data_IF_686492829087
#
_entry.id   IF_686492829087
#
_cell.length_a   1.000
_cell.length_b   1.000
_cell.length_c   1.000
_cell.angle_alpha   90.00
_cell.angle_beta   90.00
_cell.angle_gamma   90.00
#
_symmetry.space_group_name_H-M   'P 1'
#
loop_
_entity.id
_entity.type
_entity.pdbx_description
1 polymer ?
#
# COMPACT_ATOMS: atom_id res chain seq x y z
N UNK A 1 -17.82 10.12 82.15
CA UNK A 1 -16.04 10.21 82.53
C UNK A 1 -16.27 10.72 80.99
N UNK A 2 -15.49 11.59 80.62
CA UNK A 2 -14.26 12.25 81.17
C UNK A 2 -12.99 11.48 80.52
N UNK A 3 -11.55 11.93 79.92
CA UNK A 3 -11.74 12.81 79.54
C UNK A 3 -10.10 12.73 78.54
N UNK A 4 -10.31 13.62 77.62
CA UNK A 4 -8.90 14.52 77.44
C UNK A 4 -7.24 14.62 77.92
N UNK A 5 -6.97 14.59 76.68
CA UNK A 5 -5.61 15.76 76.89
C UNK A 5 -4.17 14.66 77.28
N UNK A 6 -2.90 15.07 76.63
CA UNK A 6 -2.76 16.78 75.97
C UNK A 6 -1.21 16.44 75.07
N UNK A 7 -0.58 17.17 74.35
CA UNK A 7 0.36 18.25 74.47
C UNK A 7 1.37 17.69 74.66
N UNK A 8 2.64 18.33 74.23
CA UNK A 8 3.16 19.68 73.89
C UNK A 8 3.92 19.58 73.16
N UNK A 9 4.31 20.41 72.07
CA UNK A 9 5.08 21.20 72.05
C UNK A 9 6.86 21.13 71.81
N UNK A 10 7.52 21.32 70.51
CA UNK A 10 8.41 22.34 70.33
C UNK A 10 9.07 23.04 69.56
N UNK A 11 9.24 23.79 69.14
CA UNK A 11 9.67 24.94 67.82
C UNK A 11 11.57 24.22 67.59
N UNK A 12 11.58 24.13 65.99
CA UNK A 12 13.28 24.65 65.84
C UNK A 12 13.02 25.01 64.08
N UNK A 13 13.82 26.10 63.92
CA UNK A 13 13.56 26.23 62.73
C UNK A 13 14.38 26.12 61.54
N UNK A 14 13.92 26.14 59.91
CA UNK A 14 14.92 26.36 59.18
C UNK A 14 16.29 25.60 58.83
N UNK A 15 16.43 25.00 57.65
CA UNK A 15 17.11 24.42 56.79
C UNK A 15 16.62 24.68 55.71
N UNK A 16 17.05 25.49 54.52
CA UNK A 16 16.76 25.53 53.18
C UNK A 16 17.40 24.16 52.80
N UNK A 17 16.71 23.37 52.05
CA UNK A 17 17.41 22.28 50.90
C UNK A 17 16.73 22.56 49.24
N UNK A 18 17.31 22.81 48.17
CA UNK A 18 17.12 23.01 46.99
C UNK A 18 16.39 21.70 46.46
N UNK A 19 15.19 22.39 46.01
CA UNK A 19 13.93 21.44 45.47
C UNK A 19 14.50 20.64 43.85
N UNK A 20 15.15 19.56 43.86
CA UNK A 20 15.12 18.68 43.06
C UNK A 20 13.92 18.57 42.86
N UNK A 21 13.67 19.16 41.11
CA UNK A 21 11.63 18.76 40.18
C UNK A 21 12.70 17.73 39.91
N UNK A 22 12.28 16.20 40.19
CA UNK A 22 12.02 15.15 39.07
C UNK A 22 11.75 14.44 38.21
N UNK A 23 11.92 14.39 36.94
CA UNK A 23 11.01 14.00 35.87
C UNK A 23 9.98 13.79 35.76
N UNK A 24 8.42 14.29 35.86
CA UNK A 24 7.33 14.27 35.28
C UNK A 24 6.62 15.72 35.18
N UNK A 25 5.83 15.34 33.93
CA UNK A 25 5.07 17.02 33.51
C UNK A 25 4.54 17.59 34.79
N UNK A 26 4.41 18.74 34.64
CA UNK A 26 3.35 19.68 35.71
C UNK A 26 1.79 19.35 35.38
N UNK A 27 1.38 18.98 36.59
CA UNK A 27 -0.44 18.71 36.34
C UNK A 27 -0.85 20.15 36.63
N UNK A 28 -2.14 19.99 35.48
CA UNK A 28 -3.07 21.46 36.10
C UNK A 28 -3.50 21.88 37.38
N UNK A 29 -2.91 21.47 38.16
CA UNK A 29 -3.18 22.01 39.66
C UNK A 29 -2.02 22.82 39.72
N UNK A 30 -0.76 22.73 39.73
CA UNK A 30 0.37 23.46 40.03
C UNK A 30 -0.24 25.12 39.90
N UNK A 31 -0.35 25.29 38.36
CA UNK A 31 -0.54 26.52 37.82
C UNK A 31 -2.05 27.63 38.68
N UNK A 32 -2.94 26.99 39.19
CA UNK A 32 -3.64 28.00 40.04
C UNK A 32 -3.33 27.94 41.25
N UNK A 33 -2.74 27.42 42.33
CA UNK A 33 -2.04 27.87 43.40
C UNK A 33 -0.84 29.09 43.04
N UNK A 34 -0.65 29.41 42.07
CA UNK A 34 0.19 30.29 42.30
C UNK A 34 -0.29 31.94 41.86
N UNK A 35 -1.89 31.90 41.20
CA UNK A 35 -2.55 32.67 41.00
C UNK A 35 -3.10 33.31 42.21
N UNK A 36 -2.97 32.88 43.32
CA UNK A 36 -3.97 33.11 44.25
C UNK A 36 -2.98 33.85 45.45
N UNK A 37 -1.99 33.48 45.20
CA UNK A 37 -0.81 34.22 46.04
C UNK A 37 -0.72 35.87 45.82
N UNK A 38 -1.38 36.12 44.88
CA UNK A 38 -0.67 37.58 44.07
C UNK A 38 -2.14 38.84 44.51
N UNK A 39 -3.11 38.10 45.25
CA UNK A 39 -4.22 38.86 46.00
C UNK A 39 -3.71 39.34 46.84
N UNK A 40 -3.23 39.47 47.43
CA UNK A 40 -3.05 39.89 48.98
C UNK A 40 -1.75 41.06 48.97
N UNK A 41 -1.03 41.86 48.30
CA UNK A 41 0.12 42.76 48.41
C UNK A 41 -0.20 44.30 47.86
N UNK A 42 -1.11 45.30 48.53
CA UNK A 42 -1.16 45.92 48.63
C UNK A 42 -0.54 46.97 49.22
N UNK A 43 0.52 48.03 48.90
CA UNK A 43 0.95 49.03 49.85
C UNK A 43 2.16 49.69 48.73
N UNK A 44 2.16 50.66 48.45
CA UNK A 44 3.24 51.55 48.29
C UNK A 44 3.86 51.93 46.85
N UNK A 45 3.34 53.34 46.55
CA UNK A 45 3.72 53.29 45.02
C UNK A 45 5.13 54.47 45.00
N UNK A 46 6.49 53.60 44.38
CA UNK A 46 7.04 54.82 43.32
C UNK A 46 8.48 54.17 42.78
N UNK A 47 8.84 52.58 43.62
CA UNK A 47 9.57 51.46 43.24
C UNK A 47 9.61 50.99 42.18
N UNK A 48 8.08 50.46 41.69
CA UNK A 48 7.76 49.31 40.67
C UNK A 48 7.44 49.43 39.40
N UNK A 49 7.62 50.28 38.60
CA UNK A 49 7.72 50.90 37.42
C UNK A 49 9.46 50.16 36.79
N UNK A 50 10.03 50.28 37.28
CA UNK A 50 11.19 49.98 36.52
C UNK A 50 11.45 48.57 37.13
N UNK A 51 11.17 47.86 37.64
CA UNK A 51 11.18 46.74 38.38
C UNK A 51 10.14 46.02 37.50
N UNK A 52 8.94 45.72 37.16
CA UNK A 52 8.08 45.26 36.50
C UNK A 52 8.97 44.95 34.79
N UNK A 53 9.02 46.17 34.40
CA UNK A 53 9.60 46.29 33.43
C UNK A 53 10.95 45.83 32.69
N UNK A 54 11.65 45.15 33.85
CA UNK A 54 13.05 44.50 33.88
C UNK A 54 12.04 42.67 34.38
N UNK A 55 10.97 42.51 35.09
CA UNK A 55 10.66 41.49 35.15
C UNK A 55 9.99 40.64 34.08
N UNK A 56 9.46 41.77 33.45
CA UNK A 56 8.61 41.16 32.17
C UNK A 56 8.89 41.34 30.56
N UNK A 57 10.61 41.80 30.97
CA UNK A 57 11.27 41.66 29.78
C UNK A 57 12.17 39.97 29.87
N UNK A 58 12.30 39.80 31.11
CA UNK A 58 13.34 38.65 31.52
C UNK A 58 12.22 37.33 31.75
N UNK A 59 10.92 38.04 31.84
CA UNK A 59 9.74 36.91 31.70
C UNK A 59 10.03 36.38 30.66
N UNK A 60 9.67 37.42 29.38
CA UNK A 60 9.46 37.36 27.76
C UNK A 60 10.73 36.33 27.22
N UNK A 61 11.71 36.77 27.66
CA UNK A 61 13.39 35.86 27.29
C UNK A 61 13.47 34.44 27.48
N UNK A 62 12.64 34.36 29.13
CA UNK A 62 12.75 32.67 29.23
C UNK A 62 11.76 32.42 28.37
N UNK A 63 10.28 32.73 28.49
CA UNK A 63 9.25 32.17 27.73
C UNK A 63 9.51 31.84 26.22
N UNK A 64 10.20 32.98 25.29
CA UNK A 64 11.01 32.50 24.29
C UNK A 64 11.98 31.62 24.55
N UNK A 65 12.39 31.71 25.03
CA UNK A 65 14.15 30.91 25.54
C UNK A 65 13.77 29.01 25.66
N UNK A 66 11.95 29.02 26.18
CA UNK A 66 11.80 27.83 26.57
C UNK A 66 10.73 26.99 25.23
N UNK A 67 10.26 28.54 24.44
CA UNK A 67 9.29 28.11 23.62
C UNK A 67 9.76 27.92 22.03
N UNK A 68 11.49 28.33 22.09
CA UNK A 68 12.17 27.93 20.74
C UNK A 68 12.76 26.36 20.91
N UNK A 69 12.57 25.34 21.59
CA UNK A 69 13.00 23.65 21.82
C UNK A 69 11.87 23.35 21.61
N UNK A 70 10.67 24.20 21.72
CA UNK A 70 9.31 23.46 21.47
C UNK A 70 9.00 23.56 20.27
N UNK A 71 9.15 24.75 19.32
CA UNK A 71 8.87 25.14 17.88
C UNK A 71 10.00 23.84 17.21
N UNK A 72 10.81 23.69 17.63
CA UNK A 72 12.34 22.79 17.17
C UNK A 72 11.80 21.30 17.17
N UNK A 73 11.61 20.74 18.40
CA UNK A 73 10.69 19.37 18.85
C UNK A 73 9.40 19.42 18.11
N UNK A 74 8.52 20.30 17.49
CA UNK A 74 7.37 20.45 17.15
C UNK A 74 7.83 20.18 15.65
N UNK A 75 8.83 21.33 14.95
CA UNK A 75 9.40 20.74 13.33
C UNK A 75 10.41 19.10 13.07
N UNK A 76 10.81 19.06 14.35
CA UNK A 76 11.33 17.51 14.70
C UNK A 76 10.71 16.02 14.39
N UNK A 77 9.43 16.71 15.61
CA UNK A 77 8.52 15.84 15.19
C UNK A 77 7.48 15.67 14.43
N UNK A 78 7.18 16.52 13.37
CA UNK A 78 6.30 16.86 12.37
C UNK A 78 7.48 16.39 10.92
N UNK A 79 8.44 16.73 11.04
CA UNK A 79 9.65 16.29 10.10
C UNK A 79 9.70 14.49 10.23
N UNK A 80 9.90 13.99 11.79
CA UNK A 80 10.23 12.71 12.10
C UNK A 80 8.74 12.02 11.90
N UNK A 81 7.46 12.75 11.71
CA UNK A 81 6.55 12.02 11.24
C UNK A 81 5.89 11.91 9.83
N UNK A 82 6.52 13.34 8.93
CA UNK A 82 6.45 13.45 7.90
C UNK A 82 7.74 12.28 7.06
N UNK A 83 9.18 12.11 8.01
CA UNK A 83 9.71 10.97 7.14
C UNK A 83 9.56 9.79 7.47
N UNK A 84 9.00 9.15 8.65
CA UNK A 84 8.45 8.22 9.09
C UNK A 84 7.54 7.68 8.28
N UNK A 85 5.97 8.76 7.78
CA UNK A 85 5.09 8.79 6.61
C UNK A 85 5.68 8.56 5.59
N UNK A 86 6.32 9.05 4.56
CA UNK A 86 7.27 8.73 3.33
C UNK A 86 8.50 7.74 3.66
N UNK A 87 9.20 7.80 4.29
CA UNK A 87 10.21 6.64 4.31
C UNK A 87 9.61 5.20 4.84
N UNK A 88 8.81 5.95 5.72
CA UNK A 88 8.53 3.98 6.41
C UNK A 88 9.60 3.82 7.46
N UNK A 89 9.67 2.51 7.96
CA UNK A 89 10.75 2.08 9.11
C UNK A 89 11.84 1.57 8.17
N UNK A 90 11.80 1.69 6.95
CA UNK A 90 12.59 0.85 6.12
C UNK A 90 14.17 2.00 6.41
N UNK A 91 15.19 1.42 6.42
CA UNK A 91 16.76 1.86 6.18
C UNK A 91 17.17 2.15 5.18
N UNK A 92 17.99 3.32 4.94
CA UNK A 92 18.47 3.80 3.96
C UNK A 92 19.06 2.45 3.02
N UNK A 93 20.32 1.99 3.67
CA UNK A 93 21.00 1.02 2.96
C UNK A 93 20.24 -0.22 2.56
N UNK A 94 18.95 -0.57 3.36
CA UNK A 94 18.41 -1.91 3.11
C UNK A 94 17.67 -1.07 1.44
N UNK A 95 16.70 -0.02 1.55
CA UNK A 95 16.33 0.73 0.00
C UNK A 95 17.20 0.63 -0.85
N UNK A 96 18.49 1.25 -0.60
CA UNK A 96 19.80 0.67 -1.55
C UNK A 96 19.96 -0.32 -2.42
N UNK A 97 20.39 -1.24 -0.64
CA UNK A 97 20.17 -2.67 -1.80
C UNK A 97 19.40 -3.71 -2.14
N UNK A 98 18.13 -3.08 -2.14
CA UNK A 98 16.92 -3.35 -2.43
C UNK A 98 16.89 -3.22 -4.23
N UNK A 99 17.29 -1.91 -4.35
CA UNK A 99 17.37 -1.07 -5.18
C UNK A 99 18.41 -1.84 -6.32
N UNK A 100 19.56 -2.45 -5.32
CA UNK A 100 20.12 -2.95 -7.21
C UNK A 100 20.23 -3.72 -6.96
N UNK A 101 19.78 -4.95 -5.94
CA UNK A 101 18.83 -6.25 -6.13
C UNK A 101 18.03 -6.48 -7.49
N UNK A 102 17.04 -5.39 -7.34
CA UNK A 102 16.02 -5.08 -8.33
C UNK A 102 16.68 -4.80 -9.58
N UNK A 103 17.50 -4.22 -9.81
CA UNK A 103 18.00 -3.70 -11.19
C UNK A 103 18.88 -5.01 -11.53
N UNK A 104 19.44 -5.25 -10.72
CA UNK A 104 20.76 -6.41 -11.15
C UNK A 104 19.93 -7.81 -11.77
N UNK A 105 18.71 -8.09 -10.74
CA UNK A 105 17.44 -8.78 -11.28
C UNK A 105 16.62 -8.99 -12.63
N UNK A 106 16.59 -7.44 -13.02
CA UNK A 106 15.65 -6.70 -13.99
C UNK A 106 16.78 -6.71 -15.08
N UNK A 107 18.23 -6.22 -15.01
CA UNK A 107 18.84 -6.32 -16.14
C UNK A 107 19.75 -8.21 -16.87
N UNK A 108 19.43 -8.96 -15.45
CA UNK A 108 19.77 -10.53 -15.80
C UNK A 108 18.60 -10.93 -16.66
N UNK A 109 17.29 -10.62 -16.37
CA UNK A 109 16.14 -10.82 -17.30
C UNK A 109 16.24 -10.19 -18.26
N UNK A 110 16.64 -9.05 -18.86
CA UNK A 110 16.79 -8.41 -19.85
C UNK A 110 17.63 -8.97 -20.84
N UNK A 111 18.24 -9.42 -20.17
CA UNK A 111 19.88 -10.08 -20.87
C UNK A 111 19.22 -11.34 -21.43
N UNK A 112 18.46 -12.19 -20.60
CA UNK A 112 17.20 -13.19 -21.30
C UNK A 112 16.44 -12.67 -22.68
N UNK A 113 16.19 -11.59 -23.04
CA UNK A 113 15.24 -11.62 -23.58
C UNK A 113 13.44 -11.66 -22.68
N UNK A 114 13.61 -11.75 -21.89
CA UNK A 114 12.33 -12.09 -21.24
C UNK A 114 11.33 -10.55 -21.40
N UNK A 115 9.81 -11.13 -21.79
CA UNK A 115 9.00 -9.73 -20.92
C UNK A 115 9.06 -9.20 -20.53
N UNK A 116 8.74 -7.91 -20.16
CA UNK A 116 8.75 -6.81 -18.97
C UNK A 116 10.13 -7.49 -17.57
N UNK A 117 11.12 -7.77 -18.77
CA UNK A 117 12.41 -7.79 -17.82
C UNK A 117 12.53 -7.15 -16.58
N UNK A 118 12.62 -6.07 -16.32
CA UNK A 118 12.71 -4.92 -15.32
C UNK A 118 11.52 -5.51 -14.39
N UNK A 119 10.65 -5.96 -14.19
CA UNK A 119 9.58 -5.89 -13.45
C UNK A 119 9.69 -7.66 -13.10
N UNK A 120 9.60 -8.42 -14.08
CA UNK A 120 9.72 -9.79 -13.76
C UNK A 120 11.04 -10.31 -12.80
N UNK A 121 12.30 -9.43 -13.33
CA UNK A 121 13.47 -9.74 -12.78
C UNK A 121 13.48 -9.28 -11.16
N UNK A 122 13.15 -7.85 -11.37
CA UNK A 122 12.91 -7.14 -9.77
C UNK A 122 12.12 -8.37 -8.55
N UNK A 123 11.13 -8.72 -9.39
CA UNK A 123 10.10 -9.59 -8.05
C UNK A 123 10.61 -11.02 -8.11
N UNK A 124 11.45 -11.26 -8.99
CA UNK A 124 12.20 -13.05 -8.84
C UNK A 124 13.05 -12.16 -7.84
N UNK A 125 14.55 -11.62 -8.12
CA UNK A 125 15.07 -11.22 -7.48
C UNK A 125 14.63 -10.94 -5.65
N UNK A 126 14.18 -9.87 -5.88
CA UNK A 126 13.87 -9.39 -4.62
C UNK A 126 13.11 -10.90 -3.73
N UNK A 127 12.19 -11.21 -4.21
CA UNK A 127 11.43 -12.47 -3.65
C UNK A 127 11.71 -13.71 -3.55
N UNK A 128 12.85 -14.03 -4.29
CA UNK A 128 13.74 -15.15 -3.79
C UNK A 128 14.62 -14.73 -2.27
N UNK A 129 15.07 -13.44 -1.93
CA UNK A 129 15.86 -13.23 -1.16
C UNK A 129 15.06 -12.97 0.03
N UNK A 130 13.96 -12.18 -0.31
CA UNK A 130 12.68 -12.08 0.72
C UNK A 130 12.00 -13.58 1.39
N UNK A 131 11.80 -14.57 0.76
CA UNK A 131 11.57 -15.88 0.87
C UNK A 131 12.33 -16.70 1.90
N UNK A 132 13.87 -16.29 0.95
CA UNK A 132 14.76 -16.75 1.78
C UNK A 132 15.25 -16.28 3.50
N UNK A 133 14.70 -15.73 3.63
CA UNK A 133 14.76 -14.29 4.89
C UNK A 133 15.96 -13.98 4.70
N UNK A 134 16.65 -13.71 3.95
CA UNK A 134 18.12 -13.06 3.83
C UNK A 134 17.87 -11.57 4.07
N UNK A 135 18.64 -11.08 5.22
CA UNK A 135 19.06 -9.57 5.06
C UNK A 135 19.65 -8.60 4.59
N UNK A 136 19.07 -7.81 3.75
CA UNK A 136 19.94 -6.92 2.75
C UNK A 136 19.67 -5.41 3.51
N UNK A 137 21.22 -5.40 4.55
CA UNK A 137 21.22 -4.33 5.25
C UNK A 137 20.68 -4.63 6.82
N UNK A 138 20.61 -3.74 7.42
CA UNK A 138 19.59 -4.13 8.74
C UNK A 138 18.06 -4.67 8.73
N UNK A 139 17.68 -4.81 7.84
CA UNK A 139 16.66 -4.93 7.58
C UNK A 139 15.97 -5.55 6.25
N UNK A 140 15.18 -6.52 6.19
CA UNK A 140 14.57 -7.65 5.15
C UNK A 140 14.14 -6.35 4.00
N UNK A 141 14.78 -6.99 2.50
CA UNK A 141 14.59 -6.32 1.39
C UNK A 141 13.00 -6.00 1.20
N UNK A 142 12.75 -4.23 1.00
CA UNK A 142 11.86 -3.73 1.15
C UNK A 142 11.91 -1.74 0.34
N UNK A 143 10.85 -1.36 0.47
CA UNK A 143 10.89 0.27 -0.51
C UNK A 143 10.55 0.79 0.65
N UNK A 144 10.60 2.06 0.58
CA UNK A 144 9.64 3.38 1.50
C UNK A 144 8.59 3.79 0.60
N UNK A 145 7.56 3.53 1.40
CA UNK A 145 5.79 4.28 1.11
C UNK A 145 6.01 5.00 -0.56
N UNK A 146 6.85 6.14 -0.31
CA UNK A 146 7.46 6.97 -0.92
C UNK A 146 7.37 6.67 -3.13
N UNK A 147 8.19 5.63 -2.35
CA UNK A 147 8.37 4.84 -3.72
C UNK A 147 7.42 4.48 -4.54
N UNK A 148 6.87 3.84 -3.76
CA UNK A 148 4.95 3.16 -4.68
C UNK A 148 4.42 4.74 -4.95
N UNK A 149 4.38 5.78 -3.95
CA UNK A 149 4.21 7.00 -4.21
C UNK A 149 3.97 8.01 -5.59
N UNK A 150 5.26 7.52 -5.94
CA UNK A 150 6.01 8.26 -7.02
C UNK A 150 5.66 7.25 -8.58
N UNK A 151 6.27 6.15 -8.56
CA UNK A 151 6.41 5.06 -9.28
C UNK A 151 4.83 4.97 -10.15
N UNK A 152 4.02 4.81 -8.88
CA UNK A 152 2.27 4.55 -9.62
C UNK A 152 1.81 5.49 -10.38
N UNK A 153 1.79 7.05 -10.08
CA UNK A 153 1.38 8.16 -10.45
C UNK A 153 1.89 8.21 -12.05
N UNK A 154 3.34 8.03 -11.68
CA UNK A 154 3.93 8.38 -13.13
C UNK A 154 3.68 7.11 -14.95
N UNK A 155 3.45 6.46 -13.93
CA UNK A 155 2.57 4.99 -14.85
C UNK A 155 1.24 5.31 -15.10
N UNK A 156 0.68 5.80 -14.32
CA UNK A 156 -0.86 6.29 -14.48
C UNK A 156 -0.69 7.40 -15.97
N UNK A 157 0.11 8.39 -15.76
CA UNK A 157 0.45 9.29 -16.80
C UNK A 157 0.67 8.88 -17.62
N UNK A 158 1.69 8.18 -18.23
CA UNK A 158 2.16 7.41 -19.14
C UNK A 158 1.51 6.65 -19.95
N UNK A 159 0.34 5.78 -18.79
CA UNK A 159 -1.05 4.97 -20.13
C UNK A 159 -2.15 5.98 -20.35
N UNK A 160 -2.05 7.09 -19.57
CA UNK A 160 -3.20 8.38 -20.05
C UNK A 160 -2.43 8.66 -21.05
N UNK A 161 -1.21 9.10 -21.42
CA UNK A 161 -0.61 9.88 -22.54
C UNK A 161 -0.93 9.13 -23.77
N UNK A 162 -1.25 7.73 -23.87
CA UNK A 162 -1.86 7.07 -24.99
C UNK A 162 -3.48 7.40 -25.28
N UNK A 163 -4.28 8.54 -24.74
CA UNK A 163 -5.56 8.56 -25.07
C UNK A 163 -5.52 9.01 -26.75
N UNK A 164 -5.96 8.42 -27.49
CA UNK A 164 -5.85 9.21 -28.49
C UNK A 164 -7.63 9.29 -29.17
N UNK A 165 -7.96 10.47 -30.46
CA UNK A 165 -9.48 10.41 -30.46
C UNK A 165 -9.78 8.60 -31.25
N UNK A 166 -8.90 8.08 -31.72
CA UNK A 166 -8.84 6.76 -32.25
C UNK A 166 -9.46 5.77 -30.74
N UNK A 167 -8.76 5.45 -29.46
CA UNK A 167 -9.39 4.88 -28.64
C UNK A 167 -10.86 5.34 -28.26
N UNK A 168 -10.59 6.61 -27.68
CA UNK A 168 -12.14 7.17 -27.90
C UNK A 168 -13.26 7.07 -28.46
N UNK A 169 -13.21 6.66 -29.65
CA UNK A 169 -14.29 6.03 -30.85
C UNK A 169 -13.85 4.64 -30.71
N UNK A 170 -13.40 3.84 -29.93
CA UNK A 170 -13.13 2.51 -29.35
C UNK A 170 -14.34 2.15 -28.06
N UNK A 171 -14.35 2.90 -27.29
CA UNK A 171 -14.78 3.03 -26.22
C UNK A 171 -16.50 3.00 -25.94
N UNK A 172 -17.48 3.15 -26.89
CA UNK A 172 -19.04 2.67 -26.59
C UNK A 172 -18.48 1.05 -27.30
N UNK A 173 -17.65 0.71 -28.05
CA UNK A 173 -17.81 -0.94 -28.36
C UNK A 173 -17.14 -1.85 -27.05
N UNK A 174 -17.16 -1.31 -25.97
CA UNK A 174 -16.22 -2.35 -25.03
C UNK A 174 -17.51 -2.95 -24.35
N UNK A 175 -18.62 -2.24 -24.11
CA UNK A 175 -20.11 -2.38 -23.65
C UNK A 175 -20.61 -4.10 -23.13
N UNK A 176 -20.06 -4.75 -24.49
CA UNK A 176 -20.03 -6.75 -24.58
C UNK A 176 -19.21 -6.95 -23.48
N UNK A 177 -17.98 -6.47 -23.72
CA UNK A 177 -17.12 -7.01 -22.53
C UNK A 177 -16.75 -6.58 -21.05
N UNK A 178 -17.38 -5.45 -20.95
CA UNK A 178 -18.15 -4.76 -19.65
C UNK A 178 -19.38 -5.34 -19.13
N UNK A 179 -20.34 -5.93 -20.16
CA UNK A 179 -21.45 -6.63 -19.04
C UNK A 179 -21.28 -8.26 -18.96
N UNK A 180 -20.24 -9.20 -19.83
CA UNK A 180 -19.60 -10.01 -20.02
C UNK A 180 -19.13 -10.27 -18.14
N UNK A 181 -18.32 -9.03 -17.71
CA UNK A 181 -17.87 -9.48 -16.31
C UNK A 181 -19.06 -10.01 -15.52
N UNK A 182 -20.04 -9.46 -15.72
CA UNK A 182 -21.06 -9.85 -14.72
C UNK A 182 -21.21 -11.04 -14.51
N UNK A 183 -20.78 -12.20 -15.52
CA UNK A 183 -21.19 -13.30 -15.90
C UNK A 183 -19.41 -14.22 -15.51
N UNK A 184 -18.44 -13.40 -15.76
CA UNK A 184 -17.04 -14.06 -15.86
C UNK A 184 -16.76 -14.16 -14.38
N UNK A 185 -17.35 -12.80 -13.51
CA UNK A 185 -16.55 -13.22 -12.42
C UNK A 185 -17.55 -13.81 -11.30
N UNK A 186 -18.23 -14.29 -11.19
CA UNK A 186 -18.93 -14.96 -9.97
C UNK A 186 -18.60 -17.14 -10.44
N UNK A 187 -18.68 -16.34 -11.84
CA UNK A 187 -17.76 -18.18 -12.62
C UNK A 187 -16.89 -18.50 -11.81
N UNK A 188 -15.86 -17.17 -12.56
CA UNK A 188 -14.33 -17.18 -11.99
C UNK A 188 -14.34 -17.26 -9.93
N UNK A 189 -14.84 -16.70 -9.71
CA UNK A 189 -14.98 -16.84 -7.92
C UNK A 189 -15.17 -18.33 -7.74
N UNK A 190 -16.50 -19.07 -8.51
CA UNK A 190 -17.00 -20.09 -8.61
C UNK A 190 -16.14 -21.37 -8.08
N UNK A 191 -15.38 -21.17 -9.25
CA UNK A 191 -14.03 -21.91 -10.02
C UNK A 191 -13.28 -22.00 -8.94
N UNK A 192 -12.69 -20.96 -8.46
CA UNK A 192 -11.80 -20.84 -7.96
C UNK A 192 -11.81 -21.19 -6.18
N UNK A 193 -13.04 -20.76 -6.06
CA UNK A 193 -13.13 -21.11 -4.54
C UNK A 193 -13.50 -22.95 -4.26
N UNK A 194 -14.03 -23.29 -5.22
CA UNK A 194 -13.95 -24.74 -5.05
C UNK A 194 -12.71 -25.80 -5.87
N UNK A 195 -11.89 -24.87 -6.26
CA UNK A 195 -10.06 -25.35 -6.32
C UNK A 195 -9.60 -25.44 -4.83
N UNK A 196 -10.02 -24.30 -4.23
CA UNK A 196 -9.38 -24.00 -2.90
C UNK A 196 -10.01 -24.75 -1.62
N UNK A 197 -11.46 -25.10 -1.96
CA UNK A 197 -11.54 -26.28 -0.77
C UNK A 197 -11.15 -28.14 -1.34
N UNK A 198 -10.69 -28.44 -2.46
CA UNK A 198 -9.98 -29.61 -3.00
C UNK A 198 -8.40 -29.57 -1.28
N UNK A 199 -8.38 -28.86 -0.77
CA UNK A 199 -7.45 -28.75 0.06
C UNK A 199 -8.25 -28.48 1.67
N UNK A 200 -7.86 -29.89 2.30
CA UNK A 200 -8.12 -29.92 3.62
C UNK A 200 -7.56 -28.97 4.92
N UNK A 201 -6.34 -28.13 4.34
CA UNK A 201 -5.76 -26.93 5.22
C UNK A 201 -6.12 -25.88 4.96
N UNK A 202 -7.35 -25.50 4.24
CA UNK A 202 -7.61 -24.58 3.88
C UNK A 202 -9.45 -24.36 4.25
N UNK A 203 -9.80 -23.23 4.99
CA UNK A 203 -11.25 -23.26 5.70
C UNK A 203 -11.86 -22.47 4.68
N UNK A 204 -13.19 -23.26 4.84
CA UNK A 204 -14.59 -22.43 4.29
C UNK A 204 -13.95 -20.46 3.65
N UNK A 205 -14.21 -20.18 5.04
CA UNK A 205 -13.91 -18.19 5.30
C UNK A 205 -12.78 -18.26 4.23
N UNK A 206 -11.37 -18.62 4.48
CA UNK A 206 -10.09 -18.40 3.55
C UNK A 206 -10.31 -19.00 2.24
N UNK A 207 -10.71 -20.19 1.63
CA UNK A 207 -11.15 -19.96 0.45
C UNK A 207 -12.28 -19.49 -0.48
N UNK A 208 -13.25 -18.74 0.20
CA UNK A 208 -14.22 -17.83 -0.34
C UNK A 208 -13.55 -16.20 -0.47
N UNK A 209 -12.90 -16.18 0.63
CA UNK A 209 -12.61 -14.49 0.31
C UNK A 209 -11.31 -14.52 -0.58
N UNK A 210 -10.61 -15.55 -0.47
CA UNK A 210 -9.64 -15.75 -1.04
C UNK A 210 -9.30 -15.83 -2.89
N UNK A 211 -10.24 -16.39 -2.91
CA UNK A 211 -11.17 -16.77 -4.82
C UNK A 211 -11.30 -15.61 -5.22
N UNK A 212 -11.97 -14.06 -4.19
CA UNK A 212 -12.07 -12.77 -4.82
C UNK A 212 -11.14 -12.27 -6.01
N UNK A 213 -11.67 -11.70 -7.18
CA UNK A 213 -10.86 -11.58 -8.36
C UNK A 213 -10.70 -9.99 -7.82
N UNK A 214 -10.44 -9.70 -7.00
CA UNK A 214 -10.21 -8.16 -6.43
C UNK A 214 -10.53 -7.49 -5.21
N UNK A 215 -10.17 -6.02 -4.88
CA UNK A 215 -10.64 -6.14 -3.49
C UNK A 215 -9.86 -6.89 -2.00
N UNK A 216 -8.28 -6.64 -2.45
CA UNK A 216 -7.61 -7.51 -1.51
C UNK A 216 -7.93 -6.83 -0.11
N UNK A 217 -7.79 -5.73 0.73
CA UNK A 217 -7.82 -5.44 1.98
C UNK A 217 -9.41 -5.73 2.37
N UNK A 218 -10.26 -4.77 1.58
CA UNK A 218 -11.79 -5.53 1.92
C UNK A 218 -11.82 -7.02 2.03
N UNK A 219 -11.54 -7.82 1.17
CA UNK A 219 -11.61 -9.35 1.27
C UNK A 219 -10.51 -9.89 2.48
N UNK A 220 -9.43 -9.53 2.98
CA UNK A 220 -9.15 -9.79 4.43
C UNK A 220 -9.97 -9.15 5.47
N UNK A 221 -10.11 -8.19 5.14
CA UNK A 221 -10.89 -7.37 6.35
C UNK A 221 -12.18 -8.60 6.82
N UNK A 222 -12.97 -8.64 5.85
CA UNK A 222 -14.81 -9.68 5.76
C UNK A 222 -14.30 -11.04 5.83
N UNK A 223 -12.73 -11.52 5.46
CA UNK A 223 -12.16 -13.44 5.62
C UNK A 223 -11.97 -13.26 7.46
N UNK A 224 -11.19 -12.35 7.31
CA UNK A 224 -10.88 -12.27 8.93
C UNK A 224 -11.86 -12.19 10.00
N UNK A 225 -13.08 -11.37 9.57
CA UNK A 225 -14.28 -11.43 10.80
C UNK A 225 -15.17 -12.52 10.24
N UNK A 226 -14.98 -13.23 9.15
CA UNK A 226 -15.78 -14.71 9.62
C UNK A 226 -14.56 -15.88 9.44
N UNK A 227 -13.23 -15.80 10.61
CA UNK A 227 -12.42 -16.69 11.25
C UNK A 227 -11.50 -17.25 9.90
N UNK A 228 -11.15 -16.96 8.96
CA UNK A 228 -10.39 -17.23 7.99
C UNK A 228 -9.02 -16.69 8.45
N UNK A 229 -7.98 -17.46 7.48
CA UNK A 229 -6.82 -17.21 7.81
C UNK A 229 -6.16 -16.05 6.91
N UNK A 230 -5.99 -14.87 7.46
CA UNK A 230 -5.57 -13.43 7.49
C UNK A 230 -4.04 -14.31 6.33
N UNK A 231 -3.31 -14.68 6.90
CA UNK A 231 -1.63 -14.66 6.01
C UNK A 231 -1.90 -15.63 5.12
N UNK A 232 -2.71 -16.74 5.17
CA UNK A 232 -3.21 -17.65 3.14
C UNK A 232 -3.69 -16.60 2.84
N UNK A 233 -4.73 -15.92 3.47
CA UNK A 233 -5.46 -15.60 2.23
C UNK A 233 -4.65 -14.31 1.36
N UNK A 234 -4.23 -13.61 2.53
CA UNK A 234 -2.70 -12.79 1.83
C UNK A 234 -1.94 -12.95 1.10
N UNK A 235 -1.35 -14.14 1.25
CA UNK A 235 -0.68 -15.25 0.49
C UNK A 235 -1.20 -15.18 -0.83
N UNK A 236 -2.23 -16.61 -1.26
CA UNK A 236 -3.13 -16.80 -2.52
C UNK A 236 -3.32 -15.12 -2.83
N UNK A 237 -3.76 -14.30 -2.38
CA UNK A 237 -3.86 -13.38 -3.09
C UNK A 237 -2.27 -12.56 -4.14
N UNK A 238 -1.51 -12.30 -3.33
CA UNK A 238 -0.20 -12.08 -3.75
C UNK A 238 0.27 -12.39 -4.70
N UNK A 239 0.29 -14.35 -4.51
CA UNK A 239 1.16 -15.11 -5.30
C UNK A 239 0.32 -15.06 -6.29
N UNK A 240 -1.15 -14.92 -6.76
CA UNK A 240 -1.79 -14.71 -7.91
C UNK A 240 -1.72 -13.56 -8.65
N UNK A 241 -1.20 -12.43 -8.25
CA UNK A 241 -0.94 -11.63 -8.66
C UNK A 241 0.70 -11.48 -9.56
N UNK A 242 1.75 -12.11 -8.66
CA UNK A 242 2.81 -12.48 -9.03
C UNK A 242 2.92 -13.51 -10.28
N UNK A 243 2.16 -14.60 -10.17
CA UNK A 243 1.78 -15.37 -10.79
C UNK A 243 1.16 -15.16 -12.56
N UNK A 244 0.34 -13.99 -12.49
CA UNK A 244 0.30 -12.93 -13.98
C UNK A 244 1.10 -12.36 -14.05
N UNK A 245 1.91 -11.68 -13.26
CA UNK A 245 2.98 -10.77 -13.75
C UNK A 245 4.08 -12.35 -14.27
N UNK A 246 4.10 -13.05 -13.75
CA UNK A 246 5.25 -14.23 -14.32
C UNK A 246 4.66 -14.39 -15.57
N UNK A 247 3.14 -15.19 -15.20
CA UNK A 247 2.88 -16.31 -16.23
C UNK A 247 2.11 -15.66 -17.29
N UNK A 248 1.57 -14.86 -17.56
CA UNK A 248 1.03 -14.09 -18.63
C UNK A 248 1.51 -13.71 -19.54
N UNK A 249 2.46 -12.70 -19.59
CA UNK A 249 3.48 -12.32 -20.38
C UNK A 249 4.12 -13.69 -21.48
N UNK A 250 4.61 -14.52 -20.53
CA UNK A 250 5.10 -16.11 -21.63
C UNK A 250 4.14 -16.77 -22.19
N UNK A 251 3.02 -16.89 -21.04
CA UNK A 251 1.98 -17.46 -22.48
C UNK A 251 1.54 -16.71 -23.12
N UNK A 252 1.57 -15.17 -23.60
CA UNK A 252 1.39 -14.42 -24.59
C UNK A 252 2.43 -14.34 -25.50
N UNK A 253 3.85 -14.14 -24.59
CA UNK A 253 4.76 -14.38 -26.31
C UNK A 253 4.46 -16.20 -26.87
N UNK A 254 4.72 -17.04 -26.20
CA UNK A 254 4.20 -18.37 -26.93
C UNK A 254 3.15 -18.76 -27.45
N UNK A 255 2.28 -17.84 -27.21
CA UNK A 255 0.83 -17.79 -28.37
C UNK A 255 1.04 -17.11 -29.47
N UNK A 256 1.46 -15.94 -29.83
CA UNK A 256 1.04 -14.69 -29.87
C UNK A 256 2.47 -15.11 -31.48
N UNK A 257 3.52 -15.23 -31.17
CA UNK A 257 4.69 -14.82 -32.04
C UNK A 257 5.45 -13.73 -31.72
N UNK A 258 4.98 -13.04 -30.90
CA UNK A 258 5.45 -11.42 -31.04
C UNK A 258 6.56 -11.56 -30.32
N UNK A 259 7.71 -10.87 -30.47
CA UNK A 259 9.29 -11.24 -30.27
C UNK A 259 8.46 -9.74 -28.99
N UNK A 260 8.46 -10.59 -27.48
CA UNK A 260 8.54 -10.10 -26.27
C UNK A 260 9.75 -9.34 -25.87
N UNK A 261 10.89 -8.94 -26.75
CA UNK A 261 12.17 -7.98 -26.66
C UNK A 261 11.84 -6.85 -26.65
N UNK A 262 11.36 -6.34 -25.44
CA UNK A 262 11.75 -4.82 -24.81
C UNK A 262 10.87 -3.90 -26.11
N UNK A 263 9.94 -3.29 -25.96
CA UNK A 263 9.54 -1.72 -26.55
C UNK A 263 10.95 -0.85 -25.19
N UNK A 264 12.11 -1.09 -26.38
CA UNK A 264 12.63 0.20 -25.38
C UNK A 264 13.30 0.53 -26.82
N UNK A 265 12.66 0.65 -28.05
CA UNK A 265 12.68 1.59 -29.28
C UNK A 265 12.06 2.63 -29.44
N UNK A 266 12.59 3.96 -28.36
CA UNK A 266 12.16 5.15 -28.14
C UNK A 266 13.47 5.90 -28.88
N UNK A 267 12.77 6.46 -29.81
CA UNK A 267 14.73 7.18 -30.22
C UNK A 267 14.82 8.29 -29.87
N UNK A 268 15.53 8.61 -28.58
CA UNK A 268 15.84 10.08 -27.81
C UNK A 268 17.02 10.41 -28.90
N UNK A 269 16.31 10.96 -29.88
CA UNK A 269 16.60 12.07 -30.60
C UNK A 269 15.70 13.31 -30.29
N UNK A 270 15.39 13.87 -29.63
CA UNK A 270 14.70 15.19 -29.03
C UNK A 270 15.55 15.98 -28.79
N UNK A 271 15.85 17.14 -29.01
CA UNK A 271 16.72 18.17 -28.73
C UNK A 271 16.24 18.44 -27.52
N UNK A 272 17.56 19.06 -26.41
CA UNK A 272 17.44 19.43 -25.04
C UNK A 272 15.91 19.84 -24.35
N UNK A 273 15.63 21.13 -25.32
CA UNK A 273 14.33 22.04 -24.62
C UNK A 273 13.26 21.08 -25.06
N UNK A 274 12.97 19.97 -26.29
CA UNK A 274 11.82 19.57 -26.40
C UNK A 274 11.88 18.46 -24.80
N UNK A 275 12.63 17.99 -24.78
CA UNK A 275 13.29 16.90 -23.69
C UNK A 275 12.65 17.38 -22.03
N UNK A 276 13.09 18.65 -21.96
CA UNK A 276 12.70 19.24 -20.40
C UNK A 276 11.61 19.70 -20.45
N UNK A 277 10.64 20.46 -21.78
CA UNK A 277 9.33 20.58 -21.43
C UNK A 277 8.40 19.55 -21.67
N UNK A 278 8.73 18.13 -21.45
CA UNK A 278 8.50 17.23 -22.14
C UNK A 278 7.93 16.16 -20.31
N UNK A 279 9.44 16.52 -19.62
CA UNK A 279 9.60 16.43 -18.38
C UNK A 279 8.61 17.19 -17.54
N UNK A 280 8.54 18.79 -17.62
CA UNK A 280 7.65 19.34 -16.71
C UNK A 280 6.61 19.11 -17.11
N UNK A 281 5.70 18.86 -18.24
CA UNK A 281 4.75 18.71 -18.48
C UNK A 281 4.05 17.84 -17.88
N UNK A 282 4.73 16.31 -17.99
CA UNK A 282 4.44 14.97 -17.51
C UNK A 282 4.42 15.65 -16.03
N UNK A 283 4.95 15.67 -15.36
CA UNK A 283 4.82 16.08 -13.92
C UNK A 283 4.08 16.67 -13.20
N UNK A 284 3.62 17.91 -14.22
CA UNK A 284 2.64 18.77 -14.39
C UNK A 284 1.46 18.18 -14.01
N UNK A 285 1.16 17.30 -14.98
CA UNK A 285 0.08 16.33 -15.17
C UNK A 285 -0.45 15.46 -14.25
N UNK A 286 0.88 15.10 -13.71
CA UNK A 286 0.89 13.47 -12.93
C UNK A 286 0.26 14.65 -10.89
N UNK A 287 1.09 15.70 -10.71
CA UNK A 287 0.60 16.23 -9.86
C UNK A 287 -0.80 16.72 -9.46
N UNK A 288 -0.96 17.22 -10.97
CA UNK A 288 -2.56 17.84 -10.90
C UNK A 288 -3.23 16.71 -11.00
N UNK A 289 -3.07 15.39 -11.64
CA UNK A 289 -4.05 13.80 -11.54
C UNK A 289 -3.81 13.59 -10.09
N UNK A 290 -2.85 13.07 -9.15
CA UNK A 290 -3.00 12.84 -8.20
C UNK A 290 -3.61 14.14 -7.18
N UNK A 291 -3.91 15.37 -7.37
CA UNK A 291 -4.62 15.90 -6.17
C UNK A 291 -6.01 15.65 -7.24
N UNK A 292 -6.68 15.78 -8.36
CA UNK A 292 -7.90 15.53 -8.88
C UNK A 292 -8.43 14.62 -8.74
N UNK A 293 -7.36 13.45 -8.84
CA UNK A 293 -7.84 12.01 -8.54
C UNK A 293 -8.42 11.62 -6.95
N UNK A 294 -7.49 12.27 -5.50
CA UNK A 294 -7.74 12.71 -4.44
C UNK A 294 -9.28 13.06 -4.03
N UNK A 295 -9.50 14.30 -4.78
CA UNK A 295 -10.30 15.22 -4.95
C UNK A 295 -11.32 14.62 -4.86
N UNK A 296 -11.95 13.98 -6.14
CA UNK A 296 -12.83 13.05 -7.03
C UNK A 296 -13.01 11.67 -6.14
N UNK A 297 -11.97 11.16 -4.95
CA UNK A 297 -12.65 10.61 -4.06
C UNK A 297 -12.38 9.02 -5.18
N UNK A 298 -11.54 8.87 -6.35
CA UNK A 298 -11.39 7.84 -7.53
C UNK A 298 -10.65 6.56 -6.46
N UNK A 299 -11.51 5.49 -6.79
CA UNK A 299 -10.29 4.40 -6.60
C UNK A 299 -9.46 4.36 -7.06
N UNK A 300 -8.42 3.91 -6.39
CA UNK A 300 -6.80 3.94 -6.77
C UNK A 300 -6.43 5.29 -7.18
N UNK A 301 -6.72 7.16 -6.12
CA UNK A 301 -6.86 8.14 -6.73
C UNK A 301 -5.25 7.96 -7.45
N UNK A 302 -4.09 8.03 -6.52
CA UNK A 302 -2.99 7.71 -7.10
C UNK A 302 -2.42 6.76 -8.32
N UNK A 303 -3.23 6.11 -9.08
CA UNK A 303 -2.81 6.02 -10.24
C UNK A 303 -4.22 6.62 -11.28
N UNK A 304 -5.61 6.23 -11.17
CA UNK A 304 -6.42 6.90 -11.75
C UNK A 304 -6.60 8.57 -12.09
N UNK A 305 -6.79 9.17 -11.03
CA UNK A 305 -6.47 10.21 -11.26
C UNK A 305 -5.19 10.93 -12.08
N UNK A 306 -3.89 10.95 -12.18
CA UNK A 306 -2.66 11.20 -13.20
C UNK A 306 -3.71 10.48 -14.42
N UNK A 307 -3.65 9.16 -14.89
CA UNK A 307 -4.45 8.60 -16.16
C UNK A 307 -5.75 9.36 -16.50
N UNK A 308 -6.59 9.68 -16.18
CA UNK A 308 -7.52 10.36 -16.52
C UNK A 308 -7.24 12.06 -16.78
N UNK A 309 -6.24 13.06 -16.00
CA UNK A 309 -5.93 14.22 -16.45
C UNK A 309 -5.01 14.02 -17.86
N UNK A 310 -3.98 13.54 -17.69
CA UNK A 310 -3.15 13.31 -18.85
C UNK A 310 -4.14 11.99 -19.76
N UNK A 311 -5.33 11.62 -20.07
CA UNK A 311 -6.02 11.48 -20.60
C UNK A 311 -7.02 12.66 -22.02
N UNK A 312 -7.18 13.23 -20.62
CA UNK A 312 -8.05 14.16 -20.78
C UNK A 312 -6.87 15.80 -22.04
N UNK A 313 -5.82 15.56 -21.62
CA UNK A 313 -4.60 16.55 -22.09
C UNK A 313 -4.60 16.73 -23.34
N UNK A 314 -4.07 14.87 -23.72
CA UNK A 314 -3.76 14.16 -24.76
C UNK A 314 -5.03 14.13 -26.12
N UNK A 315 -6.04 13.77 -25.32
CA UNK A 315 -7.62 13.89 -26.35
C UNK A 315 -7.66 15.07 -26.68
N UNK A 316 -7.73 16.07 -26.29
CA UNK A 316 -7.92 17.19 -26.26
C UNK A 316 -6.97 18.05 -27.25
N UNK A 317 -5.99 17.55 -27.24
CA UNK A 317 -4.34 17.97 -27.72
C UNK A 317 -3.66 19.23 -27.20
N UNK A 318 -4.08 19.38 -25.86
CA UNK A 318 -3.21 20.15 -25.00
C UNK A 318 -1.84 19.85 -24.82
N UNK A 319 -1.73 18.69 -24.34
CA UNK A 319 0.05 17.94 -24.14
C UNK A 319 0.13 17.04 -25.08
N UNK A 320 1.74 16.77 -25.72
CA UNK A 320 1.76 15.81 -26.87
C UNK A 320 3.00 14.85 -25.77
N UNK A 321 2.99 15.55 -24.32
CA UNK A 321 4.45 14.87 -23.87
C UNK A 321 4.29 13.33 -23.45
N UNK A 322 5.15 12.52 -24.16
CA UNK A 322 5.37 11.81 -23.94
C UNK A 322 6.08 10.94 -22.59
N UNK A 323 5.84 9.98 -21.83
CA UNK A 323 6.86 9.50 -20.31
C UNK A 323 8.01 8.78 -21.50
N UNK A 324 9.26 9.25 -20.84
CA UNK A 324 10.37 8.46 -21.67
C UNK A 324 10.13 6.93 -20.81
N UNK A 325 11.21 6.00 -21.65
CA UNK A 325 10.75 4.61 -21.49
C UNK A 325 11.62 4.53 -20.13
N UNK A 326 12.83 5.33 -19.56
CA UNK A 326 13.42 4.98 -18.44
C UNK A 326 12.64 5.23 -17.05
N UNK A 327 12.07 5.95 -17.67
CA UNK A 327 11.17 6.14 -16.30
C UNK A 327 10.19 5.10 -15.99
N UNK A 328 9.55 4.47 -16.96
CA UNK A 328 8.59 3.11 -16.81
C UNK A 328 9.29 2.26 -16.55
N UNK A 329 10.77 2.14 -16.60
CA UNK A 329 11.94 1.23 -16.36
C UNK A 329 12.02 1.19 -15.06
N UNK A 330 12.37 2.58 -14.60
CA UNK A 330 12.40 2.71 -13.24
C UNK A 330 11.16 2.34 -12.21
N UNK A 331 9.68 3.09 -12.93
CA UNK A 331 8.90 2.50 -12.16
C UNK A 331 8.13 1.03 -12.20
N UNK A 332 9.16 0.08 -13.19
CA UNK A 332 8.44 -1.19 -13.34
C UNK A 332 9.80 -1.95 -12.30
N UNK A 333 10.56 -1.84 -11.58
CA UNK A 333 12.01 -1.98 -10.68
C UNK A 333 11.30 -1.79 -9.90
N UNK A 334 10.62 -0.49 -9.14
CA UNK A 334 10.01 -0.20 -8.09
C UNK A 334 8.85 -1.03 -7.39
N UNK A 335 7.88 -1.31 -8.34
CA UNK A 335 6.84 -2.28 -8.20
C UNK A 335 7.12 -3.45 -8.12
N UNK A 336 7.97 -4.10 -9.16
CA UNK A 336 8.42 -5.59 -8.55
C UNK A 336 9.51 -5.67 -7.97
N UNK A 337 9.86 -4.75 -7.19
CA UNK A 337 10.67 -4.94 -5.74
C UNK A 337 9.91 -4.69 -4.75
N UNK A 338 8.66 -3.58 -4.91
CA UNK A 338 7.81 -3.82 -3.96
C UNK A 338 7.22 -5.12 -4.18
N UNK A 339 6.73 -5.61 -4.81
CA UNK A 339 6.07 -6.93 -4.88
C UNK A 339 7.05 -7.99 -4.56
N UNK A 340 8.04 -8.32 -4.58
CA UNK A 340 8.96 -9.05 -4.29
C UNK A 340 9.24 -9.44 -2.63
N UNK A 341 9.16 -7.87 -1.69
CA UNK A 341 9.50 -7.78 -0.49
C UNK A 341 8.58 -8.68 0.02
N UNK A 342 7.41 -8.96 -0.50
CA UNK A 342 5.74 -9.15 0.28
C UNK A 342 6.18 -10.63 0.49
N UNK A 343 7.32 -11.61 -0.15
CA UNK A 343 7.65 -12.51 0.50
C UNK A 343 8.39 -13.01 1.77
N UNK A 344 8.73 -11.94 2.82
CA UNK A 344 9.01 -11.37 3.84
C UNK A 344 8.25 -12.68 4.79
N UNK A 345 8.58 -13.51 5.73
CA UNK A 345 8.17 -14.08 7.09
C UNK A 345 7.38 -14.98 7.19
N UNK A 346 7.26 -15.44 5.80
CA UNK A 346 6.64 -16.88 5.03
C UNK A 346 7.28 -18.32 5.69
N UNK A 347 6.21 -19.03 6.41
CA UNK A 347 7.04 -20.20 6.82
C UNK A 347 6.99 -21.17 5.30
N UNK A 348 7.69 -21.92 5.04
CA UNK A 348 8.48 -22.38 3.70
C UNK A 348 6.90 -23.86 3.74
N UNK A 349 6.48 -24.27 4.63
CA UNK A 349 5.68 -25.43 4.38
C UNK A 349 4.27 -24.98 4.23
N UNK A 350 4.07 -23.71 4.50
CA UNK A 350 2.55 -22.71 4.25
C UNK A 350 3.08 -22.05 2.73
N UNK A 351 4.21 -22.01 2.73
CA UNK A 351 4.56 -21.09 1.26
C UNK A 351 4.55 -22.30 -0.17
N UNK A 352 4.79 -23.42 -0.07
CA UNK A 352 4.63 -24.48 -1.00
C UNK A 352 3.07 -24.61 -1.45
N UNK A 353 2.22 -24.76 0.15
CA UNK A 353 0.87 -24.68 0.08
C UNK A 353 -0.10 -23.65 -0.86
N UNK A 354 0.41 -22.64 -0.56
CA UNK A 354 -0.40 -21.49 -1.21
C UNK A 354 0.43 -21.43 -2.62
N UNK A 355 2.00 -20.96 -2.88
CA UNK A 355 2.16 -21.67 -4.40
C UNK A 355 1.27 -22.78 -4.79
N UNK A 356 1.21 -23.80 -4.52
CA UNK A 356 0.42 -25.19 -5.56
C UNK A 356 -0.81 -24.65 -6.00
N UNK A 357 -1.52 -24.58 -4.69
CA UNK A 357 -2.87 -23.64 -4.48
C UNK A 357 -3.04 -22.48 -5.78
N UNK A 358 -1.69 -21.72 -5.67
CA UNK A 358 -2.12 -20.66 -6.56
C UNK A 358 -2.27 -20.75 -8.10
N UNK A 359 -0.86 -21.58 -7.90
CA UNK A 359 -0.60 -22.54 -9.74
C UNK A 359 -2.08 -23.20 -10.39
N UNK A 360 -2.67 -24.13 -9.24
CA UNK A 360 -3.89 -24.83 -10.40
C UNK A 360 -4.97 -23.20 -10.09
N UNK A 361 -4.85 -22.73 -9.35
CA UNK A 361 -5.84 -21.78 -9.24
C UNK A 361 -6.26 -20.75 -10.74
N UNK A 362 -4.63 -20.82 -10.74
CA UNK A 362 -4.12 -19.26 -11.67
C UNK A 362 -4.41 -19.77 -12.88
N UNK A 363 -3.83 -21.11 -13.87
CA UNK A 363 -4.23 -22.34 -14.84
C UNK A 363 -5.70 -22.06 -14.79
N UNK A 364 -6.17 -22.72 -14.38
CA UNK A 364 -7.55 -22.63 -14.21
C UNK A 364 -8.27 -21.05 -14.82
N UNK A 365 -7.98 -20.00 -13.98
CA UNK A 365 -8.11 -18.29 -14.37
C UNK A 365 -8.03 -18.43 -15.54
N UNK A 366 -6.53 -18.67 -15.74
CA UNK A 366 -6.16 -18.36 -17.54
C UNK A 366 -6.69 -19.18 -18.28
N UNK A 367 -7.00 -20.42 -18.67
CA UNK A 367 -8.21 -21.04 -19.33
C UNK A 367 -9.38 -20.56 -19.56
N UNK A 368 -10.05 -20.09 -18.63
CA UNK A 368 -11.29 -19.85 -18.56
C UNK A 368 -11.53 -17.78 -19.45
N UNK A 369 -10.03 -17.21 -18.69
CA UNK A 369 -9.77 -16.18 -18.90
C UNK A 369 -9.88 -15.99 -20.79
N UNK A 370 -8.98 -17.12 -20.86
CA UNK A 370 -8.97 -17.22 -22.79
C UNK A 370 -10.29 -17.84 -23.31
N UNK A 371 -10.81 -18.41 -22.83
CA UNK A 371 -12.11 -19.10 -23.27
C UNK A 371 -13.01 -17.71 -23.30
N UNK A 372 -13.37 -16.79 -22.14
CA UNK A 372 -14.07 -15.22 -22.66
C UNK A 372 -13.29 -14.62 -23.47
N UNK A 373 -12.03 -14.64 -23.38
CA UNK A 373 -10.92 -13.67 -24.41
C UNK A 373 -11.75 -14.34 -26.37
N UNK A 374 -11.85 -15.26 -26.15
CA UNK A 374 -11.69 -16.31 -27.80
C UNK A 374 -13.17 -15.87 -28.24
N UNK A 375 -14.05 -15.89 -27.24
CA UNK A 375 -15.80 -15.46 -27.52
C UNK A 375 -16.01 -14.14 -27.68
N UNK A 376 -15.16 -13.57 -27.15
CA UNK A 376 -15.63 -11.79 -27.04
C UNK A 376 -15.01 -11.17 -27.86
N UNK A 377 -13.94 -12.09 -28.32
CA UNK A 377 -13.29 -11.23 -29.63
C UNK A 377 -14.04 -10.93 -30.82
N UNK A 378 -15.03 -12.20 -30.99
CA UNK A 378 -15.55 -12.32 -31.80
C UNK A 378 -16.85 -11.65 -31.81
N UNK A 379 -17.55 -11.23 -30.33
CA UNK A 379 -18.94 -10.75 -30.82
C UNK A 379 -18.73 -9.13 -30.37
N UNK A 380 -17.15 -8.63 -30.17
CA UNK A 380 -16.91 -7.13 -30.29
C UNK A 380 -16.03 -6.84 -30.94
N UNK A 381 -14.94 -7.39 -31.81
CA UNK A 381 -14.59 -7.13 -32.77
C UNK A 381 -13.24 -6.48 -32.30
N UNK A 382 -12.81 -6.84 -30.74
CA UNK A 382 -12.21 -6.37 -29.84
C UNK A 382 -10.97 -7.54 -30.05
N UNK A 383 -8.91 -6.95 -29.95
CA UNK A 383 -8.05 -7.81 -29.97
C UNK A 383 -8.06 -9.05 -28.84
N UNK A 384 -8.36 -10.42 -29.18
CA UNK A 384 -8.43 -11.27 -28.28
C UNK A 384 -7.15 -11.36 -26.80
N UNK A 385 -6.11 -10.99 -27.53
CA UNK A 385 -5.39 -10.72 -26.12
C UNK A 385 -5.65 -9.57 -25.40
N UNK A 386 -6.21 -8.61 -25.56
CA UNK A 386 -6.68 -7.62 -24.82
C UNK A 386 -7.35 -7.77 -23.60
N UNK A 387 -8.18 -8.54 -24.55
CA UNK A 387 -9.34 -9.01 -23.79
C UNK A 387 -8.84 -9.64 -22.17
N UNK A 388 -8.32 -11.17 -23.44
CA UNK A 388 -7.48 -12.14 -22.00
C UNK A 388 -6.36 -11.29 -20.91
N UNK A 389 -5.98 -10.01 -21.44
CA UNK A 389 -5.62 -9.29 -20.12
C UNK A 389 -6.71 -8.50 -19.00
N UNK A 390 -7.38 -8.06 -19.92
CA UNK A 390 -8.31 -7.61 -19.04
C UNK A 390 -9.19 -8.25 -17.98
N UNK A 391 -9.35 -9.58 -18.55
CA UNK A 391 -10.16 -10.79 -17.74
C UNK A 391 -8.81 -11.86 -16.64
N UNK A 392 -8.05 -11.07 -16.49
CA UNK A 392 -6.58 -11.91 -16.18
C UNK A 392 -6.99 -11.24 -14.61
N UNK A 393 -6.71 -12.05 -13.41
CA UNK A 393 -7.34 -11.43 -12.26
C UNK A 393 -5.73 -11.15 -11.46
N UNK A 394 -5.20 -10.04 -12.31
CA UNK A 394 -3.78 -9.74 -12.04
C UNK A 394 -3.92 -8.20 -11.50
N UNK A 395 -2.75 -7.69 -10.87
CA UNK A 395 -2.98 -5.90 -10.35
C UNK A 395 -3.17 -5.07 -11.61
N UNK A 396 -3.96 -4.05 -11.49
CA UNK A 396 -4.12 -3.12 -12.44
C UNK A 396 -2.98 -2.50 -13.27
N UNK A 397 -2.11 -2.00 -12.41
CA UNK A 397 -1.29 -1.32 -13.00
C UNK A 397 -0.48 -2.43 -13.45
N UNK A 398 0.01 -3.76 -13.33
CA UNK A 398 0.96 -4.57 -13.96
C UNK A 398 0.13 -4.98 -15.46
N UNK A 399 -1.16 -5.52 -14.99
CA UNK A 399 -1.49 -5.74 -16.51
C UNK A 399 -1.47 -4.42 -17.47
N UNK A 400 -1.68 -3.28 -17.19
CA UNK A 400 -1.74 -2.39 -17.88
C UNK A 400 -0.60 -1.90 -18.41
N UNK A 401 1.32 -2.24 -17.80
CA UNK A 401 1.93 -2.18 -18.11
C UNK A 401 2.22 -3.74 -19.36
N UNK A 402 1.29 -4.44 -19.27
CA UNK A 402 1.76 -5.95 -19.66
C UNK A 402 1.12 -5.66 -20.56
N UNK A 403 0.37 -4.92 -21.15
CA UNK A 403 -0.37 -4.60 -22.36
C UNK A 403 0.22 -3.31 -22.90
N UNK A 404 0.39 -2.23 -22.62
CA UNK A 404 1.25 -1.45 -23.09
C UNK A 404 2.70 -1.73 -23.36
N UNK A 405 3.25 -2.98 -22.86
CA UNK A 405 4.54 -3.61 -23.47
C UNK A 405 4.67 -4.34 -24.45
N UNK A 406 2.86 -5.31 -24.28
CA UNK A 406 2.55 -5.98 -25.86
C UNK A 406 1.73 -4.88 -27.19
N UNK A 407 2.03 -3.58 -26.85
CA UNK A 407 1.46 -2.70 -27.65
C UNK A 407 -0.54 -2.88 -28.01
N UNK A 408 -0.74 -3.72 -26.80
CA UNK A 408 -2.31 -3.86 -26.29
C UNK A 408 -2.42 -2.61 -25.96
N UNK A 409 -4.10 -2.01 -25.63
CA UNK A 409 -4.70 -1.10 -25.48
C UNK A 409 -4.78 -1.34 -24.16
N UNK A 410 -3.81 -0.01 -23.31
CA UNK A 410 -3.34 -0.60 -21.70
C UNK A 410 -4.67 0.14 -20.86
N UNK A 411 -5.68 0.66 -21.95
CA UNK A 411 -6.68 1.67 -21.09
C UNK A 411 -7.64 0.98 -21.34
N UNK A 412 -8.29 0.18 -22.24
CA UNK A 412 -9.39 -0.82 -22.35
C UNK A 412 -8.78 -2.00 -20.91
N UNK A 413 -7.58 -1.91 -21.11
CA UNK A 413 -7.09 -3.13 -19.81
C UNK A 413 -7.39 -2.58 -18.30
N UNK A 414 -6.92 -1.20 -18.58
CA UNK A 414 -7.17 -0.43 -17.28
C UNK A 414 -8.94 -0.24 -16.88
N UNK A 415 -9.70 0.09 -17.76
CA UNK A 415 -11.04 0.14 -17.14
C UNK A 415 -11.76 -1.16 -16.93
N UNK A 416 -11.29 -2.42 -17.52
CA UNK A 416 -11.83 -3.59 -17.36
C UNK A 416 -11.43 -3.98 -15.37
N UNK A 417 -10.44 -4.39 -15.87
CA UNK A 417 -9.90 -4.29 -14.14
C UNK A 417 -10.20 -3.19 -13.09
N UNK A 418 -11.01 -2.06 -13.16
CA UNK A 418 -11.45 -0.95 -12.42
C UNK A 418 -12.87 -1.50 -12.56
N UNK A 419 -13.88 -1.32 -13.41
CA UNK A 419 -14.90 -2.20 -13.32
C UNK A 419 -14.44 -3.76 -12.67
N UNK A 420 -13.70 -4.32 -12.63
CA UNK A 420 -13.84 -5.68 -12.07
C UNK A 420 -13.71 -5.27 -10.20
N UNK A 421 -12.74 -4.72 -10.20
CA UNK A 421 -12.81 -4.44 -8.40
C UNK A 421 -13.86 -3.62 -7.61
N UNK A 422 -14.56 -3.36 -8.75
CA UNK A 422 -15.81 -2.53 -8.39
C UNK A 422 -16.88 -3.42 -8.26
N UNK A 423 -17.31 -4.26 -9.14
CA UNK A 423 -18.27 -5.29 -9.46
C UNK A 423 -18.24 -6.41 -8.05
N UNK A 424 -16.95 -6.91 -7.59
CA UNK A 424 -16.22 -7.83 -7.20
C UNK A 424 -16.36 -6.95 -5.45
N UNK A 425 -16.33 -5.98 -5.59
CA UNK A 425 -16.71 -5.40 -4.18
C UNK A 425 -18.64 -5.42 -4.03
N UNK A 426 -19.00 -4.78 -4.66
CA UNK A 426 -20.41 -5.07 -4.55
C UNK A 426 -20.84 -6.46 -4.23
N UNK A 427 -20.30 -7.30 -5.34
CA UNK A 427 -20.62 -8.35 -5.25
C UNK A 427 -20.61 -9.52 -3.68
N UNK A 428 -19.35 -9.11 -3.10
CA UNK A 428 -18.78 -9.62 -1.72
C UNK A 428 -19.66 -9.48 -0.83
N UNK A 429 -20.41 -8.14 -0.74
CA UNK A 429 -20.98 -7.44 0.37
C UNK A 429 -22.70 -8.23 -0.07
N UNK A 430 -23.11 -8.48 -1.32
CA UNK A 430 -24.39 -9.39 -1.46
C UNK A 430 -24.31 -10.30 -1.28
N UNK A 431 -23.36 -11.22 -1.61
CA UNK A 431 -23.10 -12.40 -1.51
C UNK A 431 -22.40 -12.99 -0.39
N UNK A 432 -22.27 -12.42 1.22
CA UNK A 432 -21.83 -12.44 2.16
C UNK A 432 -22.63 -13.98 2.61
N UNK A 433 -21.90 -14.93 3.04
CA UNK A 433 -22.62 -16.03 3.97
C UNK A 433 -22.98 -15.60 4.81
N UNK A 434 -24.52 -16.09 5.38
CA UNK A 434 -25.09 -15.60 6.02
C UNK A 434 -24.72 -16.45 7.59
N UNK A 435 -24.27 -15.89 8.71
CA UNK A 435 -23.32 -16.33 9.81
C UNK A 435 -23.57 -17.79 10.65
N UNK A 436 -25.25 -17.88 9.93
CA UNK A 436 -25.76 -19.33 10.44
C UNK A 436 -25.70 -20.80 9.54
N UNK A 437 -24.15 -20.59 8.88
CA UNK A 437 -24.16 -21.88 7.72
C UNK A 437 -22.65 -21.98 7.80
N UNK A 438 -22.33 -21.28 9.15
CA UNK A 438 -20.92 -22.14 9.50
C UNK A 438 -20.92 -22.20 10.95
N UNK A 439 -21.78 -24.05 10.88
CA UNK A 439 -21.18 -24.75 11.74
C UNK A 439 -19.84 -24.97 12.40
N UNK A 440 -19.69 -24.43 13.90
CA UNK A 440 -18.69 -24.72 14.53
C UNK A 440 -18.15 -26.15 14.78
N UNK A 441 -19.30 -26.80 14.67
CA UNK A 441 -19.00 -28.14 15.07
C UNK A 441 -18.04 -28.77 14.40
N UNK A 442 -17.26 -29.00 13.92
CA UNK A 442 -16.26 -29.53 12.73
C UNK A 442 -14.71 -29.31 13.87
N UNK A 443 -14.15 -28.64 14.43
CA UNK A 443 -13.16 -28.49 16.08
C UNK A 443 -13.39 -29.48 16.44
N UNK A 444 -13.16 -30.59 16.46
CA UNK A 444 -13.06 -31.27 17.99
C UNK A 444 -12.04 -30.83 19.09
N UNK A 445 -12.26 -29.55 19.62
CA UNK A 445 -12.00 -28.89 20.85
C UNK A 445 -12.79 -28.87 21.71
N UNK A 446 -12.51 -30.14 22.90
CA UNK A 446 -13.67 -30.09 23.76
C UNK A 446 -12.65 -29.04 25.09
N UNK A 447 -13.78 -28.13 25.43
CA UNK A 447 -13.13 -27.00 26.17
C UNK A 447 -12.51 -27.69 27.78
N UNK A 448 -11.48 -27.64 27.97
CA UNK A 448 -10.77 -27.93 29.10
C UNK A 448 -10.30 -26.67 29.80
N UNK A 449 -11.77 -25.97 30.96
CA UNK A 449 -11.30 -25.70 31.79
C UNK A 449 -9.80 -24.55 31.96
N UNK A 450 -9.73 -23.15 31.17
CA UNK A 450 -9.06 -22.35 32.30
C UNK A 450 -9.63 -21.73 33.30
N UNK A 451 -8.93 -22.94 34.69
CA UNK A 451 -8.87 -22.44 35.87
C UNK A 451 -7.57 -21.72 36.16
N UNK A 452 -8.54 -19.94 36.55
CA UNK A 452 -7.26 -18.97 37.16
C UNK A 452 -7.02 -19.76 38.86
N UNK A 453 -5.51 -20.16 38.91
CA UNK A 453 -4.95 -20.34 40.11
C UNK A 453 -3.94 -19.14 40.87
N UNK A 454 -4.77 -18.76 42.26
CA UNK A 454 -3.42 -17.48 42.26
C UNK A 454 -2.47 -18.06 43.11
N UNK A 455 -1.02 -17.60 42.64
CA UNK A 455 0.41 -17.98 43.03
C UNK A 455 0.33 -17.80 44.67
N UNK A 456 0.88 -18.94 45.53
CA UNK A 456 0.88 -18.86 46.85
C UNK A 456 2.61 -19.99 46.84
N UNK A 457 3.40 -18.86 47.27
CA UNK A 457 4.44 -19.74 47.68
C UNK A 457 5.05 -18.15 48.06
N UNK A 458 4.96 -18.20 49.37
CA UNK A 458 5.18 -17.76 50.47
C UNK A 458 5.90 -18.55 51.85
N UNK A 459 6.94 -18.86 51.92
CA UNK A 459 7.37 -19.62 53.18
C UNK A 459 9.05 -20.49 53.09
N UNK A 460 10.04 -19.51 52.92
CA UNK A 460 11.17 -19.94 53.42
C UNK A 460 11.19 -21.25 54.82
N UNK A 461 12.31 -22.42 55.22
CA UNK A 461 13.16 -21.89 54.91
C UNK A 461 14.44 -23.01 54.32
#
# INVERSE_FOLDING_TARGET
MVVLRRQNSSRALAKDKPIQCGKRPPDRDCVFQLLDQNRTASRSSHGLRLSQKKRIFEYSVCICRHLAPLHLLFRRAVEMTRFRLLWGHTHPRTVLATITLAITGGAFAAWLNLPLAWLLGSVVAVGLVAALGIRIGPDSPDLPPLARAIAIPLIGTGIGAGFTPAIVAEMPRWWITILALLIFLPVLHHLVYRLFLLSPHVSRPTAWYSAVPGGLVESIELGQAAGGDVQMMTMLHVLRMIACVVLVPFGLALVSGLDTASVVAGSDSASDLVWWRNVIEGVAITLAGVITGRFARLPAASFFGPLLVSAVCHASGLSSATISVWVIVAAQIVIGASLGARFEGISSSKLMLAIRLTMVSSVATYALGALFAWTLARLSGINAYAIFLAYAPGGIIEMSLIAMAMQLNPIFVSTHHLLRIMVAMVGMRLVHPKEHTLDPLHLGATPEEVSCEPDRSETEP
#
